data_IF_798688946006
#
_entry.id   IF_798688946006
#
_cell.length_a   1.000
_cell.length_b   1.000
_cell.length_c   1.000
_cell.angle_alpha   90.00
_cell.angle_beta   90.00
_cell.angle_gamma   90.00
#
_symmetry.space_group_name_H-M   'P 1'
#
loop_
_entity.id
_entity.type
_entity.pdbx_description
1 polymer ?
#
# COMPACT_ATOMS: atom_id res chain seq x y z
N UNK A 1 60.39 38.66 12.25
CA UNK A 1 59.29 39.10 13.32
C UNK A 1 58.97 38.27 13.84
N UNK A 2 59.05 37.77 15.19
CA UNK A 2 58.05 36.31 15.46
C UNK A 2 56.92 36.96 15.90
N UNK A 3 56.19 35.92 16.03
CA UNK A 3 54.99 35.96 17.17
C UNK A 3 54.63 34.12 17.18
N UNK A 4 55.02 33.72 18.33
CA UNK A 4 54.44 32.30 18.70
C UNK A 4 53.10 32.49 19.79
N UNK A 5 52.24 31.42 19.36
CA UNK A 5 51.15 31.12 20.45
C UNK A 5 50.27 30.33 19.26
N UNK A 6 50.12 28.78 19.92
CA UNK A 6 49.36 28.03 20.79
C UNK A 6 48.45 27.07 20.13
N UNK A 7 49.06 25.71 20.27
CA UNK A 7 48.11 24.49 19.32
C UNK A 7 46.55 24.73 19.67
N UNK A 8 45.86 23.75 19.33
CA UNK A 8 44.23 22.94 19.74
C UNK A 8 43.51 23.98 19.48
N UNK A 9 42.23 23.47 18.65
CA UNK A 9 42.08 21.95 18.60
C UNK A 9 41.99 21.14 16.77
N UNK A 10 41.71 19.82 16.92
CA UNK A 10 41.03 18.98 15.63
C UNK A 10 39.63 19.75 16.01
N UNK A 11 38.88 20.54 14.43
CA UNK A 11 37.89 20.22 14.21
C UNK A 11 37.46 18.45 13.48
N UNK A 12 36.77 18.00 14.86
CA UNK A 12 35.79 16.72 14.37
C UNK A 12 34.56 17.49 13.53
N UNK A 13 34.37 17.30 12.06
CA UNK A 13 32.48 17.24 11.62
C UNK A 13 32.08 16.72 12.47
N UNK A 14 31.04 16.86 13.50
CA UNK A 14 29.68 15.93 14.09
C UNK A 14 29.01 16.43 13.57
N UNK A 15 28.49 15.54 12.12
CA UNK A 15 27.22 15.63 11.64
C UNK A 15 26.39 15.34 12.73
N UNK A 16 25.75 16.05 13.77
CA UNK A 16 25.19 16.25 14.24
C UNK A 16 23.92 15.76 13.48
N UNK A 17 23.35 14.36 13.21
CA UNK A 17 21.77 13.83 12.70
C UNK A 17 20.97 14.48 13.38
N UNK A 18 19.98 15.32 12.39
CA UNK A 18 18.78 15.90 13.49
C UNK A 18 18.21 14.82 13.45
N UNK A 19 17.57 14.55 14.99
CA UNK A 19 17.00 12.84 15.14
C UNK A 19 15.56 13.65 14.38
N UNK A 20 15.37 12.91 13.21
CA UNK A 20 13.95 12.58 12.60
C UNK A 20 13.04 12.69 13.53
N UNK A 21 12.14 13.99 13.88
CA UNK A 21 11.03 13.95 14.61
C UNK A 21 9.89 13.05 14.10
N UNK A 22 9.82 11.88 14.91
CA UNK A 22 8.61 10.73 14.35
C UNK A 22 7.28 11.44 14.91
N UNK A 23 6.32 11.47 13.84
CA UNK A 23 4.98 12.07 14.00
C UNK A 23 3.92 11.01 14.70
N UNK A 24 4.02 9.78 14.62
CA UNK A 24 3.24 8.71 15.96
C UNK A 24 3.57 9.51 17.56
N UNK A 25 2.53 9.26 17.80
CA UNK A 25 1.75 9.37 19.22
C UNK A 25 2.51 9.04 20.09
N UNK A 26 3.23 9.82 21.53
CA UNK A 26 4.12 9.06 22.43
C UNK A 26 3.17 7.56 23.13
N UNK A 27 3.56 6.59 23.22
CA UNK A 27 3.42 5.56 24.01
C UNK A 27 2.46 6.35 25.45
N UNK A 28 1.88 5.72 25.74
CA UNK A 28 0.67 6.14 26.83
C UNK A 28 0.24 4.71 27.16
N UNK A 29 0.77 4.56 28.86
CA UNK A 29 0.11 3.41 29.30
C UNK A 29 -0.97 3.12 29.51
N UNK A 30 -1.67 4.06 29.64
CA UNK A 30 -3.54 4.05 30.14
C UNK A 30 -4.28 4.06 28.84
N UNK A 31 -3.75 3.82 27.59
CA UNK A 31 -3.90 3.80 26.17
C UNK A 31 -4.09 2.17 25.78
N UNK A 32 -4.68 1.98 24.86
CA UNK A 32 -5.52 0.58 24.30
C UNK A 32 -4.75 0.49 23.09
N UNK A 33 -4.09 -0.27 22.66
CA UNK A 33 -3.38 -0.33 21.14
C UNK A 33 -4.34 -1.51 20.47
N UNK A 34 -4.70 -1.84 18.96
CA UNK A 34 -4.49 -2.94 18.26
C UNK A 34 -3.78 -2.96 17.67
N UNK A 35 -3.75 -4.18 17.30
CA UNK A 35 -2.98 -5.01 15.75
C UNK A 35 -2.29 -3.80 15.35
N UNK A 36 -1.69 -3.74 14.51
CA UNK A 36 -1.54 -2.21 13.43
C UNK A 36 -0.87 -0.71 14.02
N UNK A 37 -1.58 -0.41 15.49
CA UNK A 37 -1.14 0.75 15.77
C UNK A 37 0.03 1.30 15.99
N UNK A 38 0.63 2.40 15.85
CA UNK A 38 1.57 2.87 15.79
C UNK A 38 2.33 3.91 16.85
N UNK A 39 3.15 3.76 17.61
CA UNK A 39 4.03 4.60 18.32
C UNK A 39 4.64 5.21 18.94
N UNK A 40 5.73 6.50 19.18
CA UNK A 40 7.16 5.94 19.45
C UNK A 40 6.88 6.47 20.85
N UNK A 41 8.17 5.63 21.39
CA UNK A 41 8.84 5.46 22.86
C UNK A 41 10.67 5.71 22.69
N UNK A 42 10.97 6.33 23.64
CA UNK A 42 12.55 6.22 23.80
C UNK A 42 13.16 6.54 22.21
N UNK A 43 12.23 7.36 21.47
CA UNK A 43 13.33 7.67 20.05
C UNK A 43 13.50 6.63 19.31
N UNK A 44 12.21 5.49 19.44
CA UNK A 44 12.14 4.81 18.09
C UNK A 44 10.50 4.49 17.90
N UNK A 45 10.27 3.78 16.88
CA UNK A 45 8.98 3.66 15.88
C UNK A 45 8.42 2.19 16.59
N UNK A 46 7.31 2.00 17.06
CA UNK A 46 7.11 0.22 17.28
C UNK A 46 5.47 0.32 16.70
N UNK A 47 4.78 -0.90 16.52
CA UNK A 47 4.24 -1.00 15.77
C UNK A 47 3.63 -2.18 16.96
N UNK A 48 2.09 -2.30 17.34
CA UNK A 48 1.64 -2.99 17.80
C UNK A 48 1.10 -4.50 16.96
N UNK A 49 1.44 -5.55 17.28
CA UNK A 49 1.43 -6.60 16.50
C UNK A 49 -0.03 -7.17 16.62
N UNK A 50 -0.46 -7.35 18.15
CA UNK A 50 -2.17 -7.35 18.82
C UNK A 50 -2.57 -6.53 19.52
N UNK A 51 -3.64 -7.00 20.53
CA UNK A 51 -4.21 -5.97 21.27
C UNK A 51 -3.53 -6.04 22.35
N UNK A 52 -2.73 -4.42 22.91
CA UNK A 52 -2.01 -4.30 24.11
C UNK A 52 -2.64 -3.17 24.83
N UNK A 53 -2.04 -3.11 26.20
CA UNK A 53 -1.76 -1.73 27.10
C UNK A 53 -1.20 -1.92 28.31
N UNK A 54 -0.90 -0.77 28.92
CA UNK A 54 0.03 -0.94 29.90
C UNK A 54 1.34 -1.42 29.51
N UNK A 55 1.34 -2.22 28.54
CA UNK A 55 2.96 -3.07 28.33
C UNK A 55 3.84 -2.05 27.94
N UNK A 56 4.66 -1.61 28.24
CA UNK A 56 5.81 -0.57 27.96
C UNK A 56 6.59 -1.41 26.80
N UNK A 57 6.57 -0.33 25.57
CA UNK A 57 7.16 -0.71 23.91
C UNK A 57 9.22 -1.37 24.55
N UNK A 58 9.49 -1.98 24.33
CA UNK A 58 10.75 -2.96 24.68
C UNK A 58 11.70 -3.09 23.15
N UNK A 59 12.59 -2.56 23.12
CA UNK A 59 13.46 -3.33 21.30
C UNK A 59 13.42 -4.56 21.61
N UNK A 60 12.33 -5.35 20.41
CA UNK A 60 12.50 -6.41 20.25
C UNK A 60 11.92 -6.51 18.56
N UNK A 61 12.12 -7.70 18.03
CA UNK A 61 11.70 -8.17 17.27
C UNK A 61 10.57 -9.76 17.32
N UNK A 62 9.90 -9.58 18.28
CA UNK A 62 9.24 -10.75 18.99
C UNK A 62 7.78 -10.08 19.40
N UNK A 63 6.52 -10.40 18.76
CA UNK A 63 5.64 -9.53 19.45
C UNK A 63 5.00 -10.44 20.99
N UNK A 64 5.82 -11.20 21.78
CA UNK A 64 5.17 -11.55 22.82
C UNK A 64 5.04 -10.62 24.24
N UNK A 65 5.79 -9.42 23.60
CA UNK A 65 5.39 -8.15 24.98
C UNK A 65 4.25 -6.93 23.78
N UNK A 66 3.50 -7.47 22.28
CA UNK A 66 2.93 -6.79 22.13
C UNK A 66 3.46 -5.92 21.05
N UNK A 67 4.87 -5.80 21.15
CA UNK A 67 5.26 -4.54 20.47
C UNK A 67 6.81 -5.10 19.21
N UNK A 68 6.29 -3.86 17.82
CA UNK A 68 7.69 -4.92 17.45
C UNK A 68 8.33 -3.36 16.90
N UNK A 69 9.65 -3.27 16.94
CA UNK A 69 10.40 -2.13 16.82
C UNK A 69 10.65 -1.94 15.16
N UNK A 70 10.03 -0.91 14.49
CA UNK A 70 10.26 -0.54 13.16
C UNK A 70 11.53 -0.19 11.84
N UNK A 71 12.34 0.50 13.36
CA UNK A 71 13.82 1.39 13.25
C UNK A 71 15.15 0.17 12.92
N UNK A 72 14.73 -1.00 12.74
CA UNK A 72 15.93 -1.66 13.19
C UNK A 72 16.16 -2.14 11.72
N UNK A 73 17.37 -2.63 11.35
CA UNK A 73 18.58 -3.05 10.35
C UNK A 73 17.75 -4.91 9.94
N UNK A 74 17.11 -5.02 10.87
CA UNK A 74 16.97 -6.85 11.67
C UNK A 74 15.07 -6.92 11.17
N UNK A 75 14.72 -6.26 10.82
CA UNK A 75 13.31 -6.76 10.18
C UNK A 75 13.34 -7.17 8.80
N UNK A 76 13.02 -8.75 9.11
CA UNK A 76 12.68 -9.43 7.69
C UNK A 76 12.26 -9.32 6.73
N UNK A 77 12.70 -9.31 5.68
CA UNK A 77 12.16 -9.32 4.23
C UNK A 77 11.55 -10.32 3.81
N UNK A 78 10.06 -9.85 3.49
CA UNK A 78 9.07 -10.67 2.79
C UNK A 78 10.02 -11.89 1.99
N UNK A 79 9.87 -13.33 1.98
CA UNK A 79 9.80 -14.45 1.18
C UNK A 79 9.19 -14.99 1.18
N UNK A 80 9.03 -15.58 -0.38
CA UNK A 80 7.77 -16.41 -0.72
C UNK A 80 8.09 -17.79 -0.05
N UNK A 81 6.57 -18.87 -0.43
CA UNK A 81 6.85 -20.12 0.41
C UNK A 81 7.02 -20.14 2.41
N UNK A 82 6.82 -18.86 2.83
CA UNK A 82 7.21 -18.57 4.27
C UNK A 82 5.58 -18.14 4.97
N UNK A 83 5.69 -18.80 6.08
CA UNK A 83 4.17 -19.18 6.32
C UNK A 83 3.91 -17.82 7.57
N UNK A 84 3.30 -16.97 7.81
CA UNK A 84 3.06 -15.32 8.45
C UNK A 84 1.91 -16.22 8.92
N UNK A 85 1.82 -15.24 10.46
CA UNK A 85 0.32 -15.42 11.42
C UNK A 85 0.44 -14.13 12.09
N UNK A 86 -1.00 -13.41 11.98
CA UNK A 86 -1.23 -12.38 12.31
C UNK A 86 -0.30 -11.33 13.53
N UNK A 87 -0.09 -10.49 13.07
CA UNK A 87 1.29 -9.74 13.60
C UNK A 87 2.46 -9.92 13.66
N UNK A 88 2.92 -10.30 12.48
CA UNK A 88 4.07 -10.86 11.37
C UNK A 88 4.10 -9.36 10.88
N UNK A 89 5.92 -9.34 11.06
CA UNK A 89 5.96 -7.33 10.57
C UNK A 89 7.15 -8.18 9.45
N UNK A 90 7.30 -7.40 7.76
CA UNK A 90 8.66 -7.42 7.31
C UNK A 90 8.38 -6.18 6.11
N UNK A 91 9.48 -6.58 5.58
CA UNK A 91 9.99 -5.44 5.02
C UNK A 91 9.89 -5.91 3.16
N UNK A 92 9.22 -5.32 2.72
CA UNK A 92 8.79 -5.22 1.34
C UNK A 92 8.84 -4.02 0.20
N UNK A 93 9.71 -4.67 -0.92
CA UNK A 93 9.60 -3.04 -1.74
C UNK A 93 9.93 -1.75 -1.23
N UNK A 94 10.89 -1.70 -0.40
CA UNK A 94 11.36 -0.46 0.22
C UNK A 94 10.12 0.30 1.80
N UNK A 95 9.33 -0.82 2.02
CA UNK A 95 7.66 -0.45 2.62
C UNK A 95 8.08 -1.61 3.90
N UNK A 96 7.45 -1.64 5.11
CA UNK A 96 6.76 -2.44 5.84
C UNK A 96 5.53 -2.89 6.03
N UNK A 97 5.19 -3.99 6.25
CA UNK A 97 4.06 -4.72 6.27
C UNK A 97 3.70 -5.24 7.63
N UNK A 98 2.62 -5.10 7.61
CA UNK A 98 1.95 -6.27 9.04
C UNK A 98 0.89 -7.10 8.58
N UNK A 99 1.24 -8.51 8.63
CA UNK A 99 0.22 -9.57 8.53
C UNK A 99 -1.25 -8.97 9.38
N UNK A 100 -2.62 -9.13 8.91
CA UNK A 100 -3.51 -9.04 9.51
C UNK A 100 -4.17 -10.50 10.10
N UNK A 101 -3.62 -11.77 9.01
CA UNK A 101 -3.96 -13.03 9.70
C UNK A 101 -3.09 -13.31 8.74
N UNK A 102 -3.27 -15.35 9.44
CA UNK A 102 -2.20 -16.21 8.93
C UNK A 102 -1.92 -16.24 7.32
N UNK A 103 -1.08 -16.07 6.48
CA UNK A 103 -1.04 -16.39 5.27
C UNK A 103 0.30 -17.08 4.68
N UNK A 104 0.70 -17.37 3.48
CA UNK A 104 1.86 -18.33 3.36
C UNK A 104 2.32 -17.79 2.00
N UNK A 105 1.72 -17.04 1.21
CA UNK A 105 2.49 -16.60 -0.42
C UNK A 105 1.29 -15.72 -1.01
N UNK A 106 0.43 -14.86 0.08
CA UNK A 106 0.39 -13.32 0.01
C UNK A 106 1.37 -12.52 0.09
N UNK A 107 1.66 -11.80 -1.42
CA UNK A 107 1.96 -10.69 -1.66
C UNK A 107 2.04 -9.59 -0.60
N UNK A 108 2.71 -8.51 -0.08
CA UNK A 108 2.30 -7.62 1.19
C UNK A 108 1.65 -6.27 0.47
N UNK A 109 2.15 -6.12 -1.08
CA UNK A 109 1.41 -5.00 -1.56
C UNK A 109 -0.09 -5.29 -2.14
N UNK A 110 -0.17 -6.13 -2.21
CA UNK A 110 -1.86 -6.36 -2.99
C UNK A 110 -2.78 -7.48 -2.40
N UNK A 111 -2.21 -7.88 -1.18
CA UNK A 111 -3.39 -9.03 -0.79
C UNK A 111 -3.86 -8.09 0.63
N UNK A 112 -5.09 -8.30 1.26
CA UNK A 112 -5.65 -8.40 2.26
C UNK A 112 -5.09 -8.66 3.36
N UNK A 113 -4.16 -9.81 3.20
CA UNK A 113 -3.75 -10.63 4.14
C UNK A 113 -2.41 -9.69 4.86
N UNK A 114 -2.23 -8.68 4.28
CA UNK A 114 -1.36 -7.48 4.89
C UNK A 114 -2.02 -6.01 5.00
N UNK A 115 -1.39 -5.31 5.60
CA UNK A 115 -1.35 -3.97 5.96
C UNK A 115 0.09 -3.30 5.15
N UNK A 116 -0.18 -2.23 4.98
CA UNK A 116 1.03 -1.45 4.23
C UNK A 116 1.32 -0.93 5.86
N UNK A 117 2.69 -0.21 6.26
CA UNK A 117 2.84 0.76 7.37
C UNK A 117 3.67 1.99 6.78
N UNK A 118 2.99 2.93 6.21
CA UNK A 118 3.55 4.15 5.60
C UNK A 118 4.15 4.92 6.82
N UNK A 119 5.73 4.60 6.88
CA UNK A 119 6.11 5.27 7.61
C UNK A 119 6.38 6.76 7.45
N UNK A 120 6.49 7.34 5.89
CA UNK A 120 6.78 8.49 5.37
C UNK A 120 6.05 9.41 6.31
N UNK A 121 4.97 9.23 6.15
CA UNK A 121 3.82 10.19 7.12
C UNK A 121 3.75 9.92 8.42
N UNK A 122 4.53 9.20 8.99
CA UNK A 122 4.86 9.05 10.44
C UNK A 122 6.37 9.91 10.46
N UNK A 123 7.49 9.90 9.55
CA UNK A 123 8.59 10.93 9.21
C UNK A 123 8.86 11.75 9.08
N UNK A 124 7.74 12.17 8.53
CA UNK A 124 7.72 13.55 7.17
C UNK A 124 7.08 14.96 8.18
N UNK A 125 6.80 14.95 9.59
CA UNK A 125 6.34 15.88 9.97
C UNK A 125 5.14 16.51 9.98
N UNK A 126 4.63 17.00 10.42
CA UNK A 126 3.18 18.08 10.16
C UNK A 126 3.59 19.09 9.46
N UNK A 127 2.82 19.15 8.09
CA UNK A 127 2.65 20.38 7.71
C UNK A 127 1.95 21.19 8.89
N UNK A 128 2.57 22.80 9.15
CA UNK A 128 2.17 23.22 10.11
C UNK A 128 0.81 23.64 10.26
N UNK A 129 0.33 23.17 11.82
CA UNK A 129 -1.09 23.61 12.39
C UNK A 129 -1.32 25.21 12.30
N UNK A 130 -1.99 25.96 12.02
CA UNK A 130 -2.32 27.25 12.35
C UNK A 130 -1.95 27.55 13.93
N UNK A 131 -1.02 28.36 14.40
CA UNK A 131 -0.59 28.64 15.72
C UNK A 131 -2.14 28.96 16.40
N UNK A 132 -1.93 28.37 17.29
CA UNK A 132 -3.25 28.06 18.60
C UNK A 132 -2.95 29.86 19.41
N UNK A 133 -3.83 30.11 19.52
CA UNK A 133 -4.07 31.38 19.82
C UNK A 133 -3.44 30.85 21.94
N UNK A 134 -2.64 32.25 21.92
CA UNK A 134 -2.12 32.37 23.37
C UNK A 134 -3.57 31.90 24.36
N UNK A 135 -3.16 31.56 25.74
CA UNK A 135 -4.33 31.25 26.77
C UNK A 135 -4.37 32.51 27.43
N UNK A 136 -5.58 33.50 27.15
CA UNK A 136 -5.74 34.60 27.70
C UNK A 136 -5.69 34.23 29.43
N UNK A 137 -5.68 34.86 30.50
CA UNK A 137 -5.75 34.86 31.97
C UNK A 137 -7.51 34.01 32.08
N UNK A 138 -7.42 32.98 32.95
CA UNK A 138 -9.05 32.53 33.38
C UNK A 138 -10.04 34.12 33.88
N UNK A 139 -11.01 33.70 33.28
CA UNK A 139 -12.08 35.12 33.49
C UNK A 139 -12.79 34.36 34.81
N UNK A 140 -13.11 34.92 35.98
CA UNK A 140 -13.95 33.99 37.21
C UNK A 140 -15.62 33.64 36.34
N UNK A 141 -15.55 32.67 37.20
CA UNK A 141 -17.05 31.65 36.38
C UNK A 141 -18.92 32.43 36.19
N UNK A 142 -18.74 33.27 35.04
CA UNK A 142 -19.79 33.46 34.78
C UNK A 142 -21.16 32.51 34.93
N UNK A 143 -22.29 32.90 35.24
CA UNK A 143 -23.55 32.01 35.71
C UNK A 143 -23.82 31.19 34.14
N UNK A 144 -24.16 29.71 34.21
CA UNK A 144 -24.08 28.76 33.28
C UNK A 144 -25.34 29.59 32.00
N UNK A 145 -25.08 29.38 31.11
CA UNK A 145 -25.68 30.02 30.18
C UNK A 145 -26.76 28.77 29.77
N UNK A 146 -28.46 28.74 28.98
CA UNK A 146 -29.19 27.71 29.35
C UNK A 146 -29.25 27.30 27.53
N UNK A 147 -29.01 25.58 27.42
CA UNK A 147 -28.24 24.80 26.42
C UNK A 147 -28.90 25.61 25.55
N UNK A 148 -28.21 26.05 24.05
CA UNK A 148 -28.33 26.54 22.87
C UNK A 148 -28.87 24.79 22.57
N UNK A 149 -29.79 24.89 21.21
CA UNK A 149 -30.66 24.29 20.46
C UNK A 149 -29.69 23.59 19.93
N UNK A 150 -29.56 22.42 20.11
CA UNK A 150 -28.33 21.11 18.98
C UNK A 150 -28.28 21.71 17.81
N UNK A 151 -27.00 22.22 17.04
CA UNK A 151 -27.06 22.27 15.76
C UNK A 151 -28.10 20.90 14.77
N UNK A 152 -28.92 21.73 13.88
CA UNK A 152 -29.23 20.86 13.00
C UNK A 152 -27.94 20.44 11.99
N UNK A 153 -28.61 18.19 11.71
CA UNK A 153 -27.02 17.30 11.68
C UNK A 153 -26.59 18.50 9.67
N UNK A 154 -25.66 18.44 10.02
CA UNK A 154 -25.24 19.10 8.52
C UNK A 154 -25.51 17.94 7.34
N UNK A 155 -25.81 18.22 6.18
CA UNK A 155 -26.20 17.54 5.31
C UNK A 155 -25.20 16.34 4.43
N UNK A 156 -25.88 15.34 4.59
CA UNK A 156 -24.47 14.05 4.46
C UNK A 156 -23.72 14.66 3.55
N UNK A 157 -22.51 14.83 3.22
CA UNK A 157 -21.85 14.97 1.49
C UNK A 157 -22.71 14.08 0.57
N UNK A 158 -22.91 14.96 -0.80
CA UNK A 158 -23.38 13.90 -1.95
C UNK A 158 -22.08 13.04 -2.07
N UNK A 159 -23.21 11.50 -2.65
CA UNK A 159 -22.35 10.54 -2.86
C UNK A 159 -21.50 10.71 -4.13
N UNK A 160 -19.78 10.71 -4.30
CA UNK A 160 -18.99 11.27 -5.37
C UNK A 160 -19.87 10.71 -6.52
N UNK A 161 -19.72 10.85 -8.08
CA UNK A 161 -20.05 10.43 -8.80
C UNK A 161 -19.40 9.11 -9.14
N UNK A 162 -20.23 7.98 -8.87
CA UNK A 162 -19.70 6.32 -9.17
C UNK A 162 -18.82 6.39 -10.47
N UNK A 163 -17.83 6.40 -10.70
CA UNK A 163 -17.27 5.97 -11.75
C UNK A 163 -17.20 4.59 -12.53
N UNK A 164 -17.60 3.85 -13.65
CA UNK A 164 -18.00 3.17 -13.78
C UNK A 164 -16.85 2.13 -13.61
N UNK A 165 -16.98 0.90 -13.12
CA UNK A 165 -15.90 -0.02 -12.88
C UNK A 165 -14.98 -0.68 -13.86
N UNK A 166 -15.84 -1.12 -14.81
CA UNK A 166 -15.48 -1.02 -16.06
C UNK A 166 -15.05 0.11 -17.03
N UNK A 167 -15.21 1.26 -16.97
CA UNK A 167 -15.25 2.52 -17.53
C UNK A 167 -15.97 2.22 -18.83
N UNK A 168 -15.59 3.31 -19.81
CA UNK A 168 -15.70 3.54 -21.41
C UNK A 168 -14.43 3.27 -22.12
N UNK A 169 -15.02 2.41 -23.16
CA UNK A 169 -14.36 1.65 -24.14
C UNK A 169 -15.11 2.32 -25.49
N UNK A 170 -15.14 3.88 -26.16
CA UNK A 170 -15.92 4.60 -26.87
C UNK A 170 -15.43 3.92 -28.39
N UNK A 171 -14.14 4.17 -28.71
CA UNK A 171 -13.65 3.49 -29.53
C UNK A 171 -13.55 1.92 -29.83
N UNK A 172 -13.85 1.25 -29.49
CA UNK A 172 -14.05 -0.43 -28.90
C UNK A 172 -12.73 -1.05 -29.63
N UNK A 173 -11.33 -0.79 -28.86
CA UNK A 173 -9.89 -1.61 -29.14
C UNK A 173 -10.18 -1.95 -27.82
N UNK A 174 -10.52 -2.58 -27.06
CA UNK A 174 -10.68 -3.37 -25.95
C UNK A 174 -9.99 -2.80 -24.87
N UNK A 175 -9.84 -1.66 -24.81
CA UNK A 175 -9.02 -0.49 -23.91
C UNK A 175 -9.94 0.62 -23.19
N UNK A 176 -10.06 0.75 -22.18
CA UNK A 176 -10.78 1.76 -21.51
C UNK A 176 -10.08 2.95 -21.28
N UNK A 177 -10.56 3.75 -21.93
CA UNK A 177 -10.39 5.33 -22.58
C UNK A 177 -9.32 6.63 -20.98
N UNK A 178 -9.84 5.87 -20.04
CA UNK A 178 -8.93 6.81 -19.65
C UNK A 178 -7.90 6.11 -18.86
N UNK A 179 -7.92 4.68 -18.81
CA UNK A 179 -6.13 3.99 -18.83
C UNK A 179 -5.75 4.37 -19.83
N UNK A 180 -6.13 4.37 -21.55
CA UNK A 180 -5.87 4.62 -22.70
C UNK A 180 -4.05 5.84 -22.71
N UNK A 181 -5.34 7.16 -21.97
CA UNK A 181 -4.69 8.32 -21.93
C UNK A 181 -3.46 8.09 -20.60
N UNK A 182 -4.05 7.63 -19.24
CA UNK A 182 -2.57 7.13 -18.80
C UNK A 182 -1.35 6.76 -19.15
N UNK A 183 -1.54 5.83 -19.90
CA UNK A 183 -0.44 4.91 -20.06
C UNK A 183 0.29 5.45 -21.37
N UNK A 184 -0.50 6.71 -22.12
CA UNK A 184 0.23 7.09 -23.19
C UNK A 184 1.10 8.61 -22.80
N UNK A 185 0.79 8.92 -21.44
CA UNK A 185 1.44 9.38 -20.29
C UNK A 185 2.30 9.23 -19.76
N UNK A 186 2.49 8.29 -19.00
CA UNK A 186 3.01 7.21 -18.37
C UNK A 186 4.41 6.84 -19.30
N UNK A 187 4.30 6.23 -20.45
CA UNK A 187 5.28 5.41 -20.86
C UNK A 187 6.17 5.69 -21.88
N UNK A 188 6.97 6.30 -22.57
CA UNK A 188 7.80 7.00 -23.33
C UNK A 188 8.28 5.47 -24.41
N UNK A 189 8.79 4.71 -22.85
CA UNK A 189 9.43 3.37 -23.86
C UNK A 189 8.45 2.84 -25.22
N UNK A 190 8.45 2.62 -26.00
CA UNK A 190 7.66 1.49 -26.85
C UNK A 190 7.23 0.10 -26.19
N UNK A 191 8.52 -0.55 -25.49
CA UNK A 191 8.14 -1.90 -25.43
C UNK A 191 7.19 -1.57 -24.19
N UNK A 192 7.30 -0.21 -22.95
CA UNK A 192 6.76 -0.47 -21.84
C UNK A 192 5.23 -0.16 -21.98
N UNK A 193 4.98 0.58 -23.13
CA UNK A 193 3.63 1.12 -23.45
C UNK A 193 2.75 -0.33 -24.11
N UNK A 194 3.90 -1.23 -24.89
CA UNK A 194 3.63 -2.32 -25.28
C UNK A 194 2.52 -2.91 -24.38
N UNK A 195 3.50 -3.37 -23.48
CA UNK A 195 2.78 -4.51 -21.82
C UNK A 195 1.78 -4.08 -21.56
N UNK A 196 1.70 -2.61 -21.31
CA UNK A 196 0.81 -1.93 -20.57
C UNK A 196 -0.57 -1.64 -21.64
N UNK A 197 -0.63 -1.55 -23.01
CA UNK A 197 -1.75 -1.99 -23.95
C UNK A 197 -2.60 -3.18 -23.32
N UNK A 198 -1.45 -4.15 -23.66
CA UNK A 198 -1.94 -5.40 -23.74
C UNK A 198 -2.29 -6.16 -21.75
N UNK A 199 -1.96 -5.46 -20.65
CA UNK A 199 -2.02 -5.15 -19.30
C UNK A 199 -3.72 -5.13 -19.34
N UNK A 200 -3.59 -4.01 -20.14
CA UNK A 200 -5.32 -3.02 -20.17
C UNK A 200 -6.27 -3.89 -20.62
N UNK A 201 -6.54 -4.73 -21.81
CA UNK A 201 -7.03 -5.45 -22.52
C UNK A 201 -7.39 -6.70 -21.81
N UNK A 202 -6.47 -7.39 -21.08
CA UNK A 202 -6.63 -8.87 -20.18
C UNK A 202 -7.69 -8.26 -19.18
N UNK A 203 -7.13 -7.03 -18.45
CA UNK A 203 -8.02 -6.72 -17.20
C UNK A 203 -9.25 -6.20 -17.34
N UNK A 204 -9.76 -5.56 -18.79
CA UNK A 204 -10.72 -5.10 -19.31
C UNK A 204 -11.80 -6.55 -19.32
N UNK A 205 -11.21 -7.86 -20.03
CA UNK A 205 -11.73 -8.97 -19.79
C UNK A 205 -12.26 -10.00 -18.74
N UNK A 206 -11.35 -9.57 -17.83
CA UNK A 206 -11.62 -9.82 -16.38
C UNK A 206 -12.34 -9.35 -15.77
N UNK A 207 -12.72 -8.08 -15.86
CA UNK A 207 -13.70 -6.81 -15.26
C UNK A 207 -15.35 -7.56 -16.05
N UNK A 208 -15.15 -7.62 -17.19
CA UNK A 208 -16.38 -8.07 -17.64
C UNK A 208 -16.88 -9.37 -17.65
N UNK A 209 -15.77 -10.32 -17.56
CA UNK A 209 -16.30 -11.24 -17.38
C UNK A 209 -17.01 -11.53 -15.47
N UNK A 210 -16.22 -10.76 -15.31
CA UNK A 210 -17.00 -10.69 -13.69
C UNK A 210 -18.66 -9.93 -13.26
N UNK A 211 -18.73 -8.46 -14.08
CA UNK A 211 -19.24 -7.79 -13.60
C UNK A 211 -20.89 -7.99 -14.58
N UNK A 212 -20.85 -8.63 -15.78
CA UNK A 212 -21.92 -8.84 -16.58
C UNK A 212 -22.58 -10.42 -16.13
N UNK A 213 -22.15 -10.76 -15.39
CA UNK A 213 -22.55 -12.13 -14.50
C UNK A 213 -22.77 -13.13 -15.63
N UNK A 214 -21.78 -12.92 -17.02
CA UNK A 214 -21.69 -13.98 -17.62
C UNK A 214 -20.72 -15.42 -17.10
N UNK A 215 -21.88 -16.91 -17.16
CA UNK A 215 -21.18 -18.00 -17.29
C UNK A 215 -20.14 -18.01 -18.29
N UNK A 216 -19.42 -18.78 -18.19
CA UNK A 216 -18.18 -19.09 -18.75
C UNK A 216 -17.83 -20.29 -18.87
N UNK A 217 -17.35 -21.18 -19.66
CA UNK A 217 -17.01 -22.29 -19.76
C UNK A 217 -15.80 -22.51 -18.82
N UNK A 218 -15.46 -24.26 -18.04
CA UNK A 218 -14.37 -24.42 -17.56
C UNK A 218 -13.06 -24.34 -18.18
N UNK A 219 -13.42 -24.72 -19.78
CA UNK A 219 -12.21 -24.56 -20.50
C UNK A 219 -11.84 -22.80 -20.24
N UNK A 220 -12.50 -21.80 -20.54
CA UNK A 220 -12.57 -20.67 -21.00
C UNK A 220 -12.11 -19.69 -19.49
N UNK A 221 -12.22 -20.65 -18.24
CA UNK A 221 -11.89 -20.14 -17.31
C UNK A 221 -10.55 -20.56 -16.94
N UNK A 222 -9.88 -21.63 -17.59
CA UNK A 222 -8.88 -22.40 -17.46
C UNK A 222 -7.50 -21.04 -18.17
N UNK A 223 -8.49 -20.57 -19.37
CA UNK A 223 -7.92 -20.01 -20.42
C UNK A 223 -7.53 -18.37 -20.07
N UNK A 224 -8.38 -17.43 -19.23
CA UNK A 224 -8.84 -16.65 -18.71
C UNK A 224 -7.53 -16.84 -17.23
N UNK A 225 -7.63 -17.74 -16.59
CA UNK A 225 -6.50 -17.81 -15.43
C UNK A 225 -4.90 -17.94 -16.15
N UNK A 226 -5.57 -18.73 -16.70
CA UNK A 226 -3.64 -19.01 -17.35
C UNK A 226 -3.26 -17.42 -18.04
N UNK A 227 -3.86 -16.70 -19.02
CA UNK A 227 -3.44 -15.28 -19.09
C UNK A 227 -3.61 -14.43 -17.93
N UNK A 228 -3.94 -14.53 -17.22
CA UNK A 228 -4.05 -13.43 -15.31
C UNK A 228 -2.84 -13.96 -15.10
N UNK A 229 -2.10 -15.22 -14.73
CA UNK A 229 -0.89 -15.68 -14.07
C UNK A 229 0.08 -15.57 -15.09
N UNK A 230 -0.40 -15.38 -16.37
CA UNK A 230 0.60 -15.07 -17.44
C UNK A 230 1.51 -13.79 -16.96
N UNK A 231 0.35 -12.75 -17.08
CA UNK A 231 0.21 -11.26 -17.13
C UNK A 231 0.85 -10.77 -16.12
N UNK A 232 0.60 -11.60 -15.13
CA UNK A 232 1.43 -11.20 -13.78
C UNK A 232 2.45 -11.33 -13.62
N UNK A 233 2.75 -12.25 -13.87
CA UNK A 233 4.36 -13.23 -14.06
C UNK A 233 5.28 -12.26 -15.02
N UNK A 234 5.29 -11.81 -16.18
CA UNK A 234 5.53 -11.27 -17.12
C UNK A 234 5.89 -9.59 -16.65
N UNK A 235 5.17 -8.77 -16.21
CA UNK A 235 4.83 -7.34 -15.37
C UNK A 235 6.13 -7.05 -14.46
N UNK A 236 6.17 -8.88 -13.28
CA UNK A 236 6.92 -8.72 -12.18
C UNK A 236 8.25 -9.02 -12.84
N UNK A 237 8.53 -10.04 -13.45
CA UNK A 237 9.81 -9.98 -14.25
C UNK A 237 10.11 -8.82 -14.66
N UNK A 238 9.56 -8.81 -15.41
CA UNK A 238 9.93 -6.71 -16.44
C UNK A 238 10.60 -5.39 -15.55
N UNK A 239 9.58 -5.59 -14.47
CA UNK A 239 9.71 -4.71 -13.48
C UNK A 239 11.59 -5.06 -12.47
N UNK A 240 11.02 -6.31 -12.23
CA UNK A 240 12.61 -6.84 -12.04
C UNK A 240 13.81 -6.33 -12.21
N UNK A 241 13.87 -6.39 -13.76
CA UNK A 241 14.65 -6.07 -14.48
C UNK A 241 14.86 -4.57 -14.59
N UNK A 242 13.63 -4.07 -14.72
CA UNK A 242 13.45 -2.53 -14.93
C UNK A 242 12.59 -1.99 -13.49
N UNK A 243 13.34 -1.13 -12.56
CA UNK A 243 12.25 -0.74 -11.38
C UNK A 243 12.02 0.31 -11.45
N UNK A 244 12.57 1.17 -12.53
CA UNK A 244 11.53 2.78 -12.64
C UNK A 244 10.62 2.29 -13.88
N UNK A 245 10.30 0.69 -14.24
CA UNK A 245 8.75 0.96 -14.77
C UNK A 245 7.69 0.57 -13.88
N UNK A 246 7.12 2.00 -14.14
CA UNK A 246 5.58 1.63 -13.54
C UNK A 246 4.60 0.86 -13.61
N UNK A 247 4.09 0.09 -12.53
CA UNK A 247 3.05 -1.24 -12.97
C UNK A 247 2.10 -0.91 -13.44
N UNK A 248 1.87 -1.53 -14.71
CA UNK A 248 0.32 -1.66 -14.94
C UNK A 248 -0.91 -1.56 -14.61
N UNK A 249 -0.66 -2.34 -13.38
CA UNK A 249 -1.66 -2.95 -12.52
C UNK A 249 -1.86 -1.67 -11.68
N UNK A 250 -1.41 -0.87 -11.56
CA UNK A 250 -1.40 -0.04 -10.59
C UNK A 250 -1.99 1.15 -11.05
N UNK A 251 -1.97 1.40 -12.14
CA UNK A 251 -2.41 2.84 -13.60
C UNK A 251 -4.40 2.36 -13.82
N UNK A 252 -4.43 0.92 -13.88
CA UNK A 252 -5.47 0.11 -14.76
C UNK A 252 -6.36 0.21 -13.59
N UNK A 253 -5.99 -0.54 -12.01
CA UNK A 253 -6.32 -0.37 -10.64
C UNK A 253 -6.66 0.92 -9.90
N UNK A 254 -6.56 2.39 -10.44
CA UNK A 254 -6.01 3.19 -9.70
C UNK A 254 -7.09 3.77 -8.58
N UNK A 255 -8.02 3.17 -8.19
CA UNK A 255 -9.41 3.42 -7.30
C UNK A 255 -9.91 2.22 -6.31
N UNK A 256 -10.46 2.13 -5.28
CA UNK A 256 -10.87 1.40 -4.24
C UNK A 256 -11.76 0.66 -4.80
N UNK A 257 -12.88 0.76 -5.15
CA UNK A 257 -13.95 0.34 -6.62
C UNK A 257 -12.96 -0.49 -7.49
N UNK A 258 -12.30 -0.57 -8.30
CA UNK A 258 -11.75 -1.04 -8.55
C UNK A 258 -10.48 -1.87 -8.76
N UNK A 259 -9.78 -1.77 -7.86
CA UNK A 259 -9.08 -3.09 -6.52
C UNK A 259 -10.02 -3.89 -5.85
N UNK A 260 -11.07 -3.42 -5.85
CA UNK A 260 -12.15 -4.57 -4.84
C UNK A 260 -12.68 -4.93 -6.47
N UNK A 261 -12.60 -4.75 -7.41
CA UNK A 261 -13.56 -5.87 -8.42
C UNK A 261 -12.54 -6.42 -9.16
N UNK A 262 -11.58 -5.44 -8.88
CA UNK A 262 -9.89 -7.31 -9.35
C UNK A 262 -10.10 -8.08 -8.53
N UNK A 263 -10.32 -8.19 -7.28
CA UNK A 263 -10.44 -9.02 -6.35
C UNK A 263 -11.97 -10.11 -6.40
N UNK A 264 -12.82 -9.49 -6.17
CA UNK A 264 -14.49 -10.14 -7.05
C UNK A 264 -14.14 -11.02 -8.22
N UNK A 265 -13.61 -10.57 -9.52
CA UNK A 265 -13.47 -10.86 -10.99
C UNK A 265 -12.60 -12.32 -10.30
N UNK A 266 -10.99 -12.15 -9.43
CA UNK A 266 -10.44 -12.89 -8.82
C UNK A 266 -10.80 -14.76 -8.60
N UNK A 267 -12.07 -14.02 -7.73
CA UNK A 267 -12.71 -15.00 -6.59
C UNK A 267 -13.67 -16.02 -8.05
N UNK A 268 -14.72 -15.16 -8.63
CA UNK A 268 -14.93 -15.56 -9.56
C UNK A 268 -14.68 -16.54 -10.48
N UNK A 269 -13.54 -16.05 -10.99
CA UNK A 269 -12.93 -16.74 -11.62
C UNK A 269 -11.93 -18.29 -11.18
N UNK A 270 -12.31 -18.20 -10.15
CA UNK A 270 -11.61 -19.60 -9.43
C UNK A 270 -13.02 -20.33 -9.10
N UNK A 271 -14.01 -19.57 -8.76
CA UNK A 271 -15.04 -20.67 -8.93
C UNK A 271 -15.10 -21.36 -10.11
N UNK A 272 -15.25 -20.06 -11.36
CA UNK A 272 -15.49 -20.69 -12.41
C UNK A 272 -14.67 -22.21 -13.04
N UNK A 273 -13.31 -22.22 -12.34
CA UNK A 273 -12.41 -23.11 -12.63
C UNK A 273 -13.10 -24.90 -11.87
N UNK A 274 -13.98 -24.72 -10.84
CA UNK A 274 -14.50 -25.60 -10.41
C UNK A 274 -13.80 -26.63 -10.09
N UNK A 275 -12.62 -26.30 -9.78
CA UNK A 275 -11.57 -27.13 -9.23
C UNK A 275 -10.82 -28.29 -10.02
N UNK A 276 -10.65 -27.89 -11.24
CA UNK A 276 -9.88 -28.25 -12.36
C UNK A 276 -8.80 -27.26 -12.16
N UNK A 277 -7.37 -28.06 -12.52
CA UNK A 277 -6.37 -28.21 -12.29
C UNK A 277 -6.30 -27.38 -13.39
N UNK A 278 -4.99 -25.82 -13.20
CA UNK A 278 -4.28 -25.53 -14.51
C UNK A 278 -3.47 -26.12 -14.88
N UNK A 279 -2.97 -26.49 -16.19
CA UNK A 279 -1.64 -26.88 -16.39
C UNK A 279 -1.44 -25.61 -17.46
N UNK A 280 -0.11 -25.16 -16.38
CA UNK A 280 0.26 -24.45 -16.99
C UNK A 280 1.76 -24.12 -18.15
N UNK A 281 1.66 -23.70 -19.29
CA UNK A 281 2.85 -23.70 -20.30
C UNK A 281 3.93 -23.05 -19.42
N UNK A 282 4.79 -22.90 -20.07
CA UNK A 282 6.39 -22.45 -19.84
C UNK A 282 6.19 -21.05 -20.29
N UNK A 283 6.12 -20.33 -19.62
CA UNK A 283 5.55 -18.74 -19.68
C UNK A 283 6.96 -17.92 -20.84
N UNK A 284 6.77 -17.66 -21.61
CA UNK A 284 7.44 -16.70 -22.69
C UNK A 284 6.78 -15.61 -22.58
N UNK A 285 7.33 -14.68 -21.88
CA UNK A 285 7.13 -13.23 -21.59
C UNK A 285 6.67 -12.61 -23.33
N UNK A 286 8.21 -12.80 -24.15
CA UNK A 286 8.17 -12.55 -25.13
C UNK A 286 7.10 -12.58 -26.17
N UNK A 287 7.12 -13.85 -26.37
CA UNK A 287 5.69 -14.37 -26.89
C UNK A 287 4.35 -14.40 -26.23
N UNK A 288 3.97 -13.76 -25.00
CA UNK A 288 2.49 -13.64 -24.50
C UNK A 288 2.82 -11.77 -24.76
N UNK A 289 3.86 -11.02 -25.05
CA UNK A 289 4.10 -10.11 -25.43
C UNK A 289 4.04 -9.55 -27.22
N UNK A 290 4.15 -11.02 -27.84
CA UNK A 290 4.04 -11.46 -29.26
C UNK A 290 2.81 -10.63 -29.90
N UNK A 291 2.52 -8.99 -29.74
CA UNK A 291 1.49 -8.62 -30.57
C UNK A 291 2.00 -6.95 -30.86
N UNK A 292 2.97 -6.82 -30.49
CA UNK A 292 3.52 -5.90 -29.82
C UNK A 292 4.78 -5.16 -30.63
N UNK A 293 5.67 -5.56 -31.46
CA UNK A 293 6.72 -5.62 -32.20
C UNK A 293 6.33 -5.48 -33.63
N UNK A 294 5.62 -4.00 -34.16
CA UNK A 294 5.45 -4.15 -35.68
C UNK A 294 4.56 -2.78 -35.38
#
# INVERSE_FOLDING_TARGET
MKFKYTLLASVLVTLTSSPLAYSAEEWDQSKTYNSGDIVTWKNKVYISSHWTKGTEPVDNQVSWDGWITLDSEDVPTWTQDAVYTGGDVVEFNTGYYIAKWWNTDALPSNSDSWQRVDLEDILAGPTAPKPDPDPEPEPEPEPEPEPEPEPEPEPEPEPEPTVPVIGADENGDGLRDDYADEIAQTYDNPVELAIAVQSGKEFGKLLEFSENKVDITVEDAKALAVDSISMRYCIENYQYDNPNFVNPIDLYFNTLDRAVAKVVASNRLYDALQGSEIEYPEIDCNEFFKGVSQ
#
